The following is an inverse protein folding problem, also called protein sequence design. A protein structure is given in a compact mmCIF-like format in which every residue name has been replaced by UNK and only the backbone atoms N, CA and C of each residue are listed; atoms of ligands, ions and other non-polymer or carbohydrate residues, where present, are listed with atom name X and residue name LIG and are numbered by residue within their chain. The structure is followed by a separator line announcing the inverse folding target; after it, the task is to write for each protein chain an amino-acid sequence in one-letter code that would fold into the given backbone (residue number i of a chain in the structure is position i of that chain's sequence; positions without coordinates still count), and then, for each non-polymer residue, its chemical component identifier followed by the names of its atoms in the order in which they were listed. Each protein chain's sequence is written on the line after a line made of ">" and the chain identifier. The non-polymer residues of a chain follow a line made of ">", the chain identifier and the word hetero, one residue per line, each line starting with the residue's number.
data_IF_894359258683
#
_entry.id   IF_894359258683
#
_cell.length_a   1.000
_cell.length_b   1.000
_cell.length_c   1.000
_cell.angle_alpha   90.00
_cell.angle_beta   90.00
_cell.angle_gamma   90.00
#
_symmetry.space_group_name_H-M   'P 1'
#
loop_
_entity.id
_entity.type
_entity.pdbx_description
1 polymer ?
#
# COMPACT_ATOMS: atom_id res chain seq x y z
N UNK A 1 15.89 13.67 6.43
CA UNK A 1 16.12 12.23 5.75
C UNK A 1 15.51 11.50 5.58
N UNK A 2 15.23 10.96 4.67
CA UNK A 2 14.44 10.06 4.41
C UNK A 2 15.11 8.58 4.11
N UNK A 3 14.53 7.54 4.77
CA UNK A 3 15.21 6.09 4.60
C UNK A 3 15.83 5.40 3.06
N UNK A 4 16.24 4.54 3.00
CA UNK A 4 16.91 3.86 2.03
C UNK A 4 15.66 3.97 0.57
N UNK A 5 14.97 3.91 0.98
CA UNK A 5 13.20 3.72 -0.36
C UNK A 5 12.91 5.27 -0.51
N UNK A 6 13.34 6.61 0.44
CA UNK A 6 13.18 7.76 0.29
C UNK A 6 11.39 7.93 0.97
N UNK A 7 11.51 7.19 1.82
CA UNK A 7 9.95 7.25 2.25
C UNK A 7 9.84 7.88 3.49
N UNK A 8 8.95 8.68 3.79
CA UNK A 8 8.94 9.69 4.94
C UNK A 8 9.01 9.27 6.32
N UNK A 9 9.61 10.06 6.81
CA UNK A 9 9.75 9.79 8.31
C UNK A 9 8.80 9.52 9.41
N UNK A 10 8.85 8.23 9.81
CA UNK A 10 7.63 7.64 10.61
C UNK A 10 6.27 6.71 9.79
N UNK A 11 6.45 6.75 8.20
CA UNK A 11 5.45 6.01 7.87
C UNK A 11 5.61 4.42 8.60
N UNK A 12 6.34 4.11 8.48
CA UNK A 12 6.21 2.41 9.51
C UNK A 12 5.42 2.70 11.05
N UNK A 13 5.56 3.66 11.92
CA UNK A 13 4.83 3.70 12.96
C UNK A 13 3.31 4.40 12.41
N UNK A 14 3.06 5.14 11.31
CA UNK A 14 1.61 5.61 10.56
C UNK A 14 0.86 3.95 10.49
N UNK A 15 1.29 3.48 9.83
CA UNK A 15 1.32 2.49 9.52
C UNK A 15 0.75 1.08 10.20
N UNK A 16 1.63 1.47 11.22
CA UNK A 16 1.69 0.46 11.80
C UNK A 16 2.10 -1.16 11.61
N UNK A 17 3.06 -0.72 10.82
CA UNK A 17 3.86 -1.74 9.95
C UNK A 17 4.83 -2.99 11.21
N UNK A 18 4.45 -3.99 11.29
CA UNK A 18 4.72 -4.96 12.05
C UNK A 18 6.50 -5.06 12.39
N UNK A 19 7.14 -5.72 13.25
CA UNK A 19 8.04 -5.94 13.38
C UNK A 19 8.85 -6.82 12.72
N UNK A 20 9.78 -6.46 12.56
CA UNK A 20 10.50 -7.73 11.24
C UNK A 20 10.02 -7.73 9.75
N UNK A 21 8.57 -7.00 9.54
CA UNK A 21 8.69 -6.39 7.93
C UNK A 21 9.38 -5.55 7.11
N UNK A 22 9.89 -6.17 5.96
CA UNK A 22 10.89 -5.03 5.14
C UNK A 22 10.13 -4.18 4.34
N UNK A 23 10.21 -2.58 4.42
CA UNK A 23 8.98 -2.12 3.28
C UNK A 23 10.35 -1.84 1.97
N UNK A 24 9.65 -2.80 1.28
CA UNK A 24 9.72 -2.91 -0.46
C UNK A 24 9.36 -1.46 -1.07
N UNK A 25 7.97 -1.08 -1.02
CA UNK A 25 7.99 0.23 -1.92
C UNK A 25 6.55 0.81 -1.20
N UNK A 26 6.50 2.16 -1.50
CA UNK A 26 5.47 2.68 -0.89
C UNK A 26 5.01 3.96 -1.93
N UNK A 27 3.86 4.25 -1.88
CA UNK A 27 3.05 5.41 -2.25
C UNK A 27 2.13 6.34 -1.10
N UNK A 28 1.57 7.74 -1.89
CA UNK A 28 0.98 8.40 -1.01
C UNK A 28 0.30 9.56 -2.36
N UNK A 29 -1.01 9.87 -1.64
CA UNK A 29 -2.04 10.20 -2.47
C UNK A 29 -3.38 11.01 -2.00
N UNK A 30 -3.88 11.64 -2.39
CA UNK A 30 -5.27 12.41 -2.04
C UNK A 30 -6.28 11.33 -2.07
N UNK A 31 -7.03 11.29 -0.99
CA UNK A 31 -8.42 10.12 -1.01
C UNK A 31 -9.55 11.20 -2.02
N UNK A 32 -10.19 10.61 -2.77
CA UNK A 32 -11.31 10.88 -3.21
C UNK A 32 -12.45 12.08 -2.77
N UNK A 33 -12.34 11.51 -1.23
CA UNK A 33 -13.39 12.42 -0.22
C UNK A 33 -12.33 13.14 1.21
N UNK A 34 -11.42 13.45 0.72
CA UNK A 34 -10.60 14.19 2.05
C UNK A 34 -9.77 14.84 1.94
N UNK A 35 -9.19 15.79 2.32
CA UNK A 35 -7.77 16.71 2.59
C UNK A 35 -6.58 15.89 3.01
N UNK A 36 -6.58 15.10 3.57
CA UNK A 36 -5.48 14.17 4.34
C UNK A 36 -4.69 13.17 3.48
N UNK A 37 -3.28 13.53 3.10
CA UNK A 37 -2.89 12.44 2.75
C UNK A 37 -2.95 10.96 3.04
N UNK A 38 -3.07 10.46 3.06
CA UNK A 38 -2.84 8.76 2.34
C UNK A 38 -2.13 8.07 2.09
N UNK A 39 -1.62 7.29 3.16
CA UNK A 39 -0.38 6.21 2.77
C UNK A 39 -0.68 5.01 2.41
N UNK A 40 0.61 4.37 1.40
CA UNK A 40 0.03 3.03 1.29
C UNK A 40 1.64 2.40 1.21
N UNK A 41 2.12 1.15 1.64
CA UNK A 41 2.99 0.47 1.81
C UNK A 41 3.34 -0.74 1.76
N UNK A 42 3.76 -1.10 0.58
CA UNK A 42 4.32 -2.66 0.29
C UNK A 42 5.59 -2.96 1.00
N UNK A 43 5.21 -4.43 1.81
CA UNK A 43 6.42 -4.99 2.39
C UNK A 43 6.76 -6.46 2.12
N UNK A 44 7.32 -6.92 2.46
CA UNK A 44 7.57 -8.40 1.97
C UNK A 44 6.74 -9.58 2.90
N UNK A 45 5.96 -9.13 3.45
CA UNK A 45 4.69 -9.69 4.00
C UNK A 45 3.43 -9.48 3.44
N UNK A 46 3.12 -7.78 3.30
CA UNK A 46 1.84 -7.61 2.81
C UNK A 46 1.50 -5.92 2.51
N UNK A 47 0.42 -5.22 1.90
CA UNK A 47 -0.14 -4.22 1.73
C UNK A 47 -0.74 -3.76 3.24
N UNK A 48 -0.29 -2.72 3.39
CA UNK A 48 -1.29 -1.54 4.62
C UNK A 48 -1.89 -0.39 3.76
N UNK A 49 -2.88 -0.07 3.42
CA UNK A 49 -3.41 0.68 3.23
C UNK A 49 -4.24 1.75 4.57
N UNK A 50 -3.56 3.58 4.63
CA UNK A 50 -3.89 4.24 5.73
C UNK A 50 -5.38 4.24 5.56
N UNK A 51 -5.67 5.04 4.48
CA UNK A 51 -7.06 5.44 4.02
C UNK A 51 -8.51 4.16 4.70
N UNK A 52 -7.96 3.14 4.80
CA UNK A 52 -8.89 1.53 5.52
C UNK A 52 -8.65 1.51 6.79
N UNK A 53 -7.62 1.98 7.05
CA UNK A 53 -6.46 1.33 8.17
C UNK A 53 -6.26 -0.07 8.27
N UNK A 54 -6.34 -0.87 7.13
CA UNK A 54 -5.81 -2.29 6.47
C UNK A 54 -4.12 -2.73 6.13
N UNK A 55 -4.75 -4.00 6.72
CA UNK A 55 -3.02 -4.75 6.10
C UNK A 55 -3.98 -6.29 5.71
N UNK A 56 -3.20 -5.86 4.13
CA UNK A 56 -3.68 -7.22 3.22
C UNK A 56 -2.34 -8.07 3.26
N UNK A 57 -2.24 -9.42 3.83
CA UNK A 57 -1.38 -9.87 3.35
C UNK A 57 -0.97 -10.74 2.11
N UNK A 58 0.38 -10.92 1.67
CA UNK A 58 0.52 -11.30 0.26
C UNK A 58 -0.94 -12.58 -0.18
N UNK A 59 -0.80 -13.81 0.55
CA UNK A 59 -1.40 -14.26 0.53
C UNK A 59 -2.90 -14.39 0.01
N UNK A 60 -3.29 -13.10 0.21
CA UNK A 60 -4.48 -12.55 0.19
C UNK A 60 -4.92 -11.88 -0.91
N UNK A 61 -3.43 -11.38 -1.80
CA UNK A 61 -3.73 -10.80 -2.76
C UNK A 61 -3.49 -11.60 -4.11
N UNK A 62 -4.90 -11.36 -4.51
CA UNK A 62 -4.96 -11.89 -6.26
C UNK A 62 -3.80 -11.32 -7.17
N UNK A 63 -4.12 -9.85 -7.18
CA UNK A 63 -3.44 -9.05 -8.09
C UNK A 63 -3.85 -7.37 -7.44
N UNK A 64 -2.09 -6.98 -8.09
CA UNK A 64 -2.06 -5.49 -7.92
C UNK A 64 -1.88 -4.95 -8.88
N UNK A 65 -2.44 -4.44 -9.53
CA UNK A 65 -1.99 -3.50 -10.85
C UNK A 65 -2.04 -1.53 -10.22
N UNK A 66 -0.91 -1.12 -10.97
CA UNK A 66 -1.13 0.21 -10.96
C UNK A 66 -0.74 0.92 -12.05
N UNK A 67 -2.06 1.77 -12.53
CA UNK A 67 -2.24 2.65 -13.69
C UNK A 67 -1.84 4.15 -13.21
N UNK A 68 -1.05 4.39 -13.26
CA UNK A 68 -0.82 5.81 -12.41
C UNK A 68 -1.92 7.08 -12.93
N UNK A 69 -2.98 7.48 -11.85
CA UNK A 69 -1.89 7.45 -10.73
C UNK A 69 -2.89 6.57 -9.65
N UNK A 70 -3.62 5.49 -10.64
CA UNK A 70 -5.02 4.70 -9.36
C UNK A 70 -4.06 3.24 -9.02
N UNK A 71 -3.59 2.89 -8.07
CA UNK A 71 -3.65 1.34 -7.30
C UNK A 71 -4.81 0.83 -7.19
N UNK A 72 -5.05 -0.44 -8.06
CA UNK A 72 -6.03 -1.44 -8.21
C UNK A 72 -5.29 -2.44 -6.96
N UNK A 73 -6.34 -3.24 -6.02
CA UNK A 73 -5.71 -4.45 -5.29
C UNK A 73 -7.10 -5.04 -5.16
N UNK A 74 -6.80 -6.69 -5.73
CA UNK A 74 -7.80 -7.62 -5.82
C UNK A 74 -7.43 -8.30 -4.68
N UNK A 75 -8.41 -8.05 -3.24
CA UNK A 75 -8.15 -9.13 -2.17
C UNK A 75 -8.90 -10.61 -2.75
N UNK A 76 -8.46 -11.55 -1.88
CA UNK A 76 -9.16 -12.88 -1.54
C UNK A 76 -10.09 -12.52 -0.02
N UNK A 77 -11.17 -13.62 -0.48
CA UNK A 77 -11.78 -13.93 0.98
C UNK A 77 -10.97 -14.95 1.19
N UNK A 78 -11.66 -15.74 2.70
CA UNK A 78 -10.96 -16.69 3.34
C UNK A 78 -11.21 -18.50 2.56
N UNK A 79 -12.12 -18.33 1.29
CA UNK A 79 -12.04 -19.81 0.34
C UNK A 79 -11.19 -19.57 -1.05
N UNK A 80 -10.18 -18.13 -0.81
CA UNK A 80 -9.24 -18.01 -1.98
C UNK A 80 -10.35 -16.84 -3.44
N UNK A 81 -11.25 -16.94 -3.53
CA UNK A 81 -12.00 -16.34 -4.20
C UNK A 81 -12.12 -14.39 -4.09
N UNK A 82 -11.74 -13.59 -5.35
CA UNK A 82 -11.52 -12.40 -5.52
C UNK A 82 -13.10 -11.60 -4.71
N UNK A 83 -12.85 -11.21 -3.66
CA UNK A 83 -14.43 -10.54 -3.42
C UNK A 83 -14.01 -9.07 -2.73
N UNK A 84 -12.83 -8.60 -3.43
CA UNK A 84 -13.08 -7.06 -2.79
C UNK A 84 -11.95 -6.35 -3.71
N UNK A 85 -12.30 -5.20 -4.68
CA UNK A 85 -10.92 -4.44 -5.08
C UNK A 85 -11.46 -3.58 -4.21
N UNK A 86 -9.76 -2.87 -3.91
CA UNK A 86 -9.58 -1.68 -3.56
C UNK A 86 -8.97 -0.95 -4.34
N UNK A 87 -9.46 0.39 -4.40
CA UNK A 87 -8.75 1.26 -5.51
C UNK A 87 -8.31 2.41 -4.53
N UNK A 88 -6.96 2.58 -4.85
CA UNK A 88 -6.12 3.97 -4.10
C UNK A 88 -5.24 4.96 -5.00
N UNK A 89 -5.83 6.22 -4.75
CA UNK A 89 -5.40 7.38 -5.28
C UNK A 89 -3.73 7.64 -5.28
N UNK A 90 -2.79 7.38 -5.67
CA UNK A 90 -1.09 7.62 -5.16
C UNK A 90 -0.50 8.80 -6.40
N UNK A 91 -0.46 9.83 -6.15
CA UNK A 91 0.31 10.92 -6.57
C UNK A 91 1.68 11.03 -6.67
N UNK A 92 2.27 10.22 -5.38
CA UNK A 92 3.47 9.80 -5.44
C UNK A 92 4.22 8.75 -5.09
N UNK A 93 4.97 7.89 -5.85
CA UNK A 93 5.40 6.42 -5.29
C UNK A 93 6.86 6.36 -5.84
N UNK A 94 7.42 5.51 -4.96
CA UNK A 94 8.83 4.96 -4.59
C UNK A 94 8.93 3.48 -4.47
N UNK A 95 10.29 3.03 -5.03
CA UNK A 95 10.14 1.77 -4.87
C UNK A 95 9.57 1.10 -5.82
N UNK A 96 8.97 1.42 -6.62
CA UNK A 96 8.23 0.26 -7.27
C UNK A 96 9.43 -0.41 -8.65
N UNK A 97 9.58 -1.45 -8.70
CA UNK A 97 10.55 -2.06 -9.77
C UNK A 97 10.13 -1.07 -11.13
N UNK A 98 11.33 -1.03 -11.91
CA UNK A 98 11.33 -0.65 -13.78
C UNK A 98 10.86 -1.73 -13.99
N UNK A 99 9.39 -1.38 -14.72
CA UNK A 99 8.72 -2.96 -15.78
C UNK A 99 9.70 -3.54 -16.65
#
# INVERSE_FOLDING_TARGET
>A
MFGRLGAPKGLRSRLDVLPGEKLVAWGSGLPASGTDVTYVAATNRAIYLESLGERIPWDFVSKAQWDEPMLAVVALDGAGQPSRLVSVRLDQANGVPAA
#
